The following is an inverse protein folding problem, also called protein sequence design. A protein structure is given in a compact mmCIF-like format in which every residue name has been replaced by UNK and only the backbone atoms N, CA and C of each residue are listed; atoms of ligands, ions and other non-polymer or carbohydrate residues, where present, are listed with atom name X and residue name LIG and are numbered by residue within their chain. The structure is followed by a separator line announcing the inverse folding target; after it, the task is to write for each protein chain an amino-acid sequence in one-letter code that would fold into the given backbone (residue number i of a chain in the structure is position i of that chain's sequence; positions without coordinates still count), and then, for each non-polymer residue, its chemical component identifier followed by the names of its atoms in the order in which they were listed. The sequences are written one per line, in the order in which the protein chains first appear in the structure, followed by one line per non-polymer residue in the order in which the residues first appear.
data_IF_787756006144
#
_entry.id   IF_787756006144
#
_cell.length_a   1.000
_cell.length_b   1.000
_cell.length_c   1.000
_cell.angle_alpha   90.00
_cell.angle_beta   90.00
_cell.angle_gamma   90.00
#
_symmetry.space_group_name_H-M   'P 1'
#
loop_
_entity.id
_entity.type
_entity.pdbx_description
1 polymer ?
#
# COMPACT_ATOMS: atom_id res chain seq x y z
N UNK A 1 -36.65 -15.73 12.32
CA UNK A 1 -36.26 -15.35 11.27
C UNK A 1 -34.67 -15.26 11.43
N UNK A 2 -34.07 -16.17 10.09
CA UNK A 2 -32.33 -16.08 9.67
C UNK A 2 -32.46 -15.45 9.24
N UNK A 3 -31.62 -13.98 8.98
CA UNK A 3 -31.84 -12.81 7.95
C UNK A 3 -30.18 -13.50 7.51
N UNK A 4 -30.21 -13.60 6.30
CA UNK A 4 -28.84 -13.93 5.40
C UNK A 4 -29.04 -13.48 4.10
N UNK A 5 -27.71 -12.91 3.77
CA UNK A 5 -27.24 -11.99 2.57
C UNK A 5 -26.78 -13.36 1.69
N UNK A 6 -26.72 -12.77 0.52
CA UNK A 6 -25.56 -13.18 -0.61
C UNK A 6 -24.03 -13.54 -0.24
N UNK A 7 -23.69 -14.54 0.17
CA UNK A 7 -22.53 -15.02 0.66
C UNK A 7 -22.27 -15.93 2.26
N UNK A 8 -22.79 -15.74 2.71
CA UNK A 8 -23.52 -16.14 4.23
C UNK A 8 -23.65 -17.73 3.67
N UNK A 9 -23.21 -17.93 4.97
CA UNK A 9 -22.64 -19.81 5.22
C UNK A 9 -23.73 -19.82 6.47
N UNK A 10 -24.80 -20.64 6.18
CA UNK A 10 -25.30 -21.34 7.31
C UNK A 10 -24.32 -22.43 8.05
N UNK A 11 -24.59 -22.64 9.36
CA UNK A 11 -24.08 -23.61 10.35
C UNK A 11 -25.25 -23.73 10.75
N UNK A 12 -24.96 -25.62 11.29
CA UNK A 12 -25.91 -25.91 12.38
C UNK A 12 -25.13 -25.41 14.00
N UNK A 13 -26.45 -24.54 14.87
CA UNK A 13 -26.17 -24.31 16.20
C UNK A 13 -25.01 -24.88 16.89
N UNK A 14 -25.16 -26.39 16.65
CA UNK A 14 -24.10 -27.18 17.58
C UNK A 14 -22.49 -27.26 16.96
N UNK A 15 -22.22 -27.16 15.89
CA UNK A 15 -21.01 -26.64 15.12
C UNK A 15 -20.42 -25.34 13.96
N UNK A 16 -20.53 -24.48 14.80
CA UNK A 16 -20.54 -23.06 14.66
C UNK A 16 -19.09 -23.08 13.56
N UNK A 17 -19.32 -22.40 12.48
CA UNK A 17 -18.44 -22.35 11.27
C UNK A 17 -17.55 -21.06 12.16
N UNK A 18 -16.19 -21.20 12.18
CA UNK A 18 -15.52 -20.11 12.44
C UNK A 18 -15.06 -19.03 11.53
N UNK A 19 -15.61 -17.91 12.02
CA UNK A 19 -15.25 -16.83 11.10
C UNK A 19 -13.77 -16.00 11.28
N UNK A 20 -13.04 -15.86 10.14
CA UNK A 20 -12.01 -14.93 10.46
C UNK A 20 -11.25 -13.76 9.58
N UNK A 21 -10.67 -12.83 9.34
CA UNK A 21 -10.25 -12.00 8.32
C UNK A 21 -8.44 -12.35 8.04
N UNK A 22 -7.86 -13.21 9.11
CA UNK A 22 -6.53 -13.69 9.12
C UNK A 22 -6.55 -15.17 8.93
N UNK A 23 -5.62 -15.61 7.73
CA UNK A 23 -5.18 -16.95 8.12
C UNK A 23 -4.03 -17.65 7.59
N UNK A 24 -3.69 -18.35 8.01
CA UNK A 24 -2.47 -19.15 7.50
C UNK A 24 -2.85 -20.72 6.13
N UNK A 25 -2.28 -19.97 4.68
CA UNK A 25 -2.87 -21.09 3.59
C UNK A 25 -1.09 -21.12 2.77
N UNK A 26 -1.66 -22.66 2.63
CA UNK A 26 0.04 -22.97 1.13
C UNK A 26 -0.44 -22.72 0.10
N UNK A 27 -0.14 -21.75 -0.75
CA UNK A 27 -0.22 -21.20 -2.01
C UNK A 27 0.65 -21.17 -2.95
N UNK A 28 -0.09 -22.11 -4.09
CA UNK A 28 0.67 -22.27 -5.35
C UNK A 28 0.69 -20.45 -6.14
N UNK A 29 1.72 -20.24 -6.71
CA UNK A 29 1.75 -19.49 -7.67
C UNK A 29 1.66 -19.51 -8.87
N UNK A 30 1.15 -18.90 -9.75
CA UNK A 30 0.93 -18.82 -11.45
C UNK A 30 1.41 -17.40 -11.76
N UNK A 31 1.82 -16.46 -11.29
CA UNK A 31 2.16 -15.20 -12.40
C UNK A 31 3.60 -15.62 -12.47
N UNK A 32 3.90 -15.10 -13.40
CA UNK A 32 6.02 -14.61 -13.88
C UNK A 32 6.44 -13.51 -12.72
N UNK A 33 5.32 -12.73 -12.75
CA UNK A 33 5.35 -11.47 -11.77
C UNK A 33 5.29 -12.16 -10.32
N UNK A 34 6.58 -12.07 -9.28
CA UNK A 34 6.48 -12.40 -8.57
C UNK A 34 5.78 -12.06 -7.20
N UNK A 35 4.83 -13.11 -6.49
CA UNK A 35 4.61 -12.75 -5.32
C UNK A 35 5.31 -11.73 -4.24
N UNK A 36 4.97 -10.94 -3.64
CA UNK A 36 5.54 -9.61 -2.58
C UNK A 36 4.66 -9.51 -1.76
N UNK A 37 5.35 -9.75 -0.60
CA UNK A 37 4.31 -9.41 0.79
C UNK A 37 3.60 -8.06 0.55
N UNK A 38 2.77 -7.47 0.84
CA UNK A 38 2.08 -6.54 1.34
C UNK A 38 1.26 -5.87 -0.15
N UNK A 39 1.60 -6.47 -0.69
CA UNK A 39 0.45 -6.42 -1.80
C UNK A 39 -0.89 -7.17 -1.80
N UNK A 40 -1.76 -6.22 -2.38
CA UNK A 40 -3.16 -6.54 -2.37
C UNK A 40 -3.41 -7.37 -3.78
N UNK A 41 -4.56 -8.46 -3.40
CA UNK A 41 -5.20 -9.41 -4.03
C UNK A 41 -6.52 -8.99 -3.92
N UNK A 42 -7.20 -9.64 -4.84
CA UNK A 42 -8.91 -10.01 -4.58
C UNK A 42 -8.93 -11.70 -4.42
N UNK A 43 -8.91 -12.02 -3.17
CA UNK A 43 -9.45 -13.48 -3.03
C UNK A 43 -10.90 -13.60 -3.00
N UNK A 44 -11.00 -15.11 -3.91
CA UNK A 44 -11.71 -15.38 -4.04
C UNK A 44 -11.96 -16.85 -3.58
N UNK A 45 -13.30 -16.93 -2.16
CA UNK A 45 -13.48 -18.34 -1.46
C UNK A 45 -14.90 -18.41 -2.30
N UNK A 46 -15.38 -20.12 -1.50
CA UNK A 46 -16.36 -20.32 -2.53
C UNK A 46 -18.08 -19.60 -2.34
N UNK A 47 -18.31 -18.55 -0.88
CA UNK A 47 -19.33 -17.91 -0.86
C UNK A 47 -19.22 -16.52 -1.59
N UNK A 48 -18.13 -15.86 -1.31
CA UNK A 48 -17.67 -14.55 -1.22
C UNK A 48 -16.09 -14.21 -2.02
N UNK A 49 -16.05 -13.17 -2.62
CA UNK A 49 -14.69 -12.29 -2.94
C UNK A 49 -14.61 -10.90 -1.50
N UNK A 50 -13.27 -11.10 -1.58
CA UNK A 50 -12.98 -9.94 -0.42
C UNK A 50 -11.65 -9.60 -1.37
N UNK A 51 -10.93 -8.26 -0.67
CA UNK A 51 -9.60 -7.93 -1.11
C UNK A 51 -8.71 -8.75 0.39
N UNK A 52 -8.01 -8.84 -0.40
CA UNK A 52 -6.49 -10.05 0.26
C UNK A 52 -5.26 -8.96 0.63
N UNK A 53 -4.48 -9.12 1.87
CA UNK A 53 -3.18 -8.96 1.44
C UNK A 53 -2.17 -9.94 1.85
N UNK A 54 -1.43 -10.17 1.07
CA UNK A 54 0.02 -11.03 2.01
C UNK A 54 0.65 -10.53 3.20
N UNK A 55 0.33 -10.83 4.24
CA UNK A 55 0.71 -9.98 4.90
C UNK A 55 2.78 -10.81 5.59
N UNK A 56 2.34 -12.01 5.26
CA UNK A 56 3.92 -12.81 5.86
C UNK A 56 4.34 -13.73 4.52
N UNK A 57 5.43 -14.21 3.87
CA UNK A 57 6.02 -15.28 3.49
C UNK A 57 6.34 -16.24 4.47
N UNK A 58 5.76 -17.13 5.27
CA UNK A 58 6.86 -17.66 6.33
C UNK A 58 7.91 -18.62 5.25
N UNK A 59 7.65 -19.47 4.54
CA UNK A 59 8.89 -20.38 3.78
C UNK A 59 7.93 -20.66 2.26
N UNK A 60 9.06 -20.93 1.49
CA UNK A 60 8.79 -21.85 0.42
C UNK A 60 9.19 -23.29 0.37
N UNK A 61 7.86 -23.93 0.07
CA UNK A 61 7.85 -25.62 -0.13
C UNK A 61 8.96 -25.74 -1.29
N UNK A 62 9.90 -26.76 -1.14
CA UNK A 62 10.55 -27.65 -2.29
C UNK A 62 9.38 -28.53 -2.60
N UNK A 63 9.45 -28.51 -4.34
CA UNK A 63 8.68 -29.40 -5.17
C UNK A 63 9.03 -30.49 -4.59
N UNK A 64 10.35 -31.25 -4.67
CA UNK A 64 10.92 -32.54 -5.23
C UNK A 64 10.18 -33.22 -3.13
N UNK A 65 10.67 -32.07 -2.47
CA UNK A 65 10.87 -32.65 -1.15
C UNK A 65 9.89 -32.53 -0.35
N UNK A 66 9.36 -31.52 -0.63
CA UNK A 66 8.24 -30.80 0.33
C UNK A 66 9.08 -29.96 1.59
N UNK A 67 10.22 -29.76 1.63
CA UNK A 67 10.98 -29.16 2.85
C UNK A 67 10.57 -27.78 3.13
N UNK A 68 10.57 -26.95 3.86
CA UNK A 68 10.65 -25.38 4.06
C UNK A 68 12.15 -24.35 3.61
N UNK A 69 11.70 -23.78 2.55
CA UNK A 69 13.29 -22.98 2.47
C UNK A 69 12.73 -21.69 2.49
N UNK A 70 13.28 -21.15 2.71
CA UNK A 70 13.71 -19.41 3.36
C UNK A 70 13.35 -18.96 2.07
N UNK A 71 12.51 -18.23 1.93
CA UNK A 71 11.99 -17.21 0.67
C UNK A 71 11.51 -16.08 0.84
N UNK A 72 12.11 -14.90 0.34
CA UNK A 72 11.11 -13.48 1.00
C UNK A 72 10.22 -12.97 -0.30
N UNK A 73 9.73 -14.05 -1.52
CA UNK A 73 9.44 -14.33 -2.87
C UNK A 73 8.87 -15.72 -3.03
N UNK A 74 7.64 -15.91 -3.65
CA UNK A 74 7.59 -16.63 -4.10
C UNK A 74 7.19 -16.29 -5.94
N UNK A 75 7.98 -17.39 -6.70
CA UNK A 75 8.39 -17.26 -8.17
C UNK A 75 6.94 -18.30 -8.65
N UNK A 76 7.36 -18.45 -10.55
CA UNK A 76 6.17 -19.19 -10.96
C UNK A 76 6.15 -20.12 -10.56
N UNK A 77 4.76 -20.94 -10.41
CA UNK A 77 5.20 -22.77 -9.84
C UNK A 77 5.39 -22.92 -8.45
N UNK A 78 6.02 -22.15 -7.82
CA UNK A 78 6.46 -22.12 -6.63
C UNK A 78 5.14 -22.03 -5.71
N UNK A 79 4.92 -22.94 -5.11
CA UNK A 79 4.64 -22.72 -3.45
C UNK A 79 5.26 -22.77 -2.06
N UNK A 80 4.45 -21.98 -1.30
CA UNK A 80 4.76 -21.13 0.37
C UNK A 80 3.48 -21.29 0.83
N UNK A 81 4.07 -21.36 2.53
CA UNK A 81 3.28 -21.02 3.82
C UNK A 81 2.78 -19.84 3.70
N UNK A 82 1.57 -18.50 3.86
CA UNK A 82 1.42 -17.35 3.64
C UNK A 82 0.85 -17.12 4.27
N UNK A 83 0.79 -16.25 5.45
CA UNK A 83 -0.13 -15.47 6.41
C UNK A 83 -1.00 -14.15 5.41
N UNK A 84 -2.24 -14.76 5.03
CA UNK A 84 -3.21 -13.76 4.51
C UNK A 84 -3.66 -12.67 5.07
N UNK A 85 -4.18 -11.80 5.05
CA UNK A 85 -5.06 -10.83 6.02
C UNK A 85 -6.27 -9.93 4.74
N UNK A 86 -7.18 -10.21 5.33
CA UNK A 86 -8.35 -9.46 4.75
C UNK A 86 -9.06 -8.71 5.06
N UNK A 87 -9.90 -8.06 4.04
CA UNK A 87 -10.18 -6.56 4.42
C UNK A 87 -12.17 -6.20 5.19
N UNK A 88 -12.21 -7.84 5.14
CA UNK A 88 -13.56 -8.26 5.82
C UNK A 88 -13.46 -9.90 6.34
N UNK A 89 -14.21 -10.08 7.47
CA UNK A 89 -14.15 -11.59 7.97
C UNK A 89 -15.00 -12.21 7.02
N UNK A 90 -14.10 -13.70 7.00
CA UNK A 90 -15.07 -14.80 5.92
C UNK A 90 -15.03 -15.92 6.91
N UNK A 91 -16.36 -16.49 6.59
CA UNK A 91 -16.66 -17.85 6.76
C UNK A 91 -15.43 -18.96 6.32
N UNK A 92 -14.88 -19.64 6.96
CA UNK A 92 -14.31 -20.73 6.31
C UNK A 92 -14.13 -22.04 7.28
N UNK A 93 -13.54 -23.16 6.72
CA UNK A 93 -12.92 -24.37 7.63
C UNK A 93 -11.48 -24.39 7.30
N UNK A 94 -10.62 -25.46 7.79
CA UNK A 94 -9.59 -25.93 7.16
C UNK A 94 -9.81 -26.74 5.82
N UNK A 95 -8.80 -26.43 4.48
CA UNK A 95 -9.32 -27.05 3.87
C UNK A 95 -8.84 -28.75 3.54
N UNK A 96 -8.23 -29.47 4.70
CA UNK A 96 -8.59 -31.00 5.28
C UNK A 96 -9.57 -31.20 5.89
N UNK A 97 -10.74 -30.45 6.11
CA UNK A 97 -11.59 -30.44 7.01
C UNK A 97 -13.03 -30.34 6.05
N UNK A 98 -12.85 -29.38 5.03
CA UNK A 98 -13.97 -28.94 4.29
C UNK A 98 -13.16 -28.23 2.63
N UNK A 99 -12.92 -28.83 1.95
CA UNK A 99 -12.65 -28.38 0.60
C UNK A 99 -13.23 -27.23 -0.08
N UNK A 100 -14.18 -27.17 -0.17
CA UNK A 100 -15.11 -26.01 -0.25
C UNK A 100 -14.59 -24.79 0.59
N UNK A 101 -15.03 -24.62 1.80
CA UNK A 101 -15.29 -24.00 2.35
C UNK A 101 -13.07 -23.60 2.77
N UNK A 102 -12.13 -24.08 2.39
CA UNK A 102 -10.96 -23.98 2.48
C UNK A 102 -10.23 -23.61 0.93
N UNK A 103 -10.91 -23.77 0.23
CA UNK A 103 -10.08 -23.58 -0.84
C UNK A 103 -10.41 -22.02 -1.48
N UNK A 104 -9.24 -21.58 -2.18
CA UNK A 104 -9.10 -20.35 -2.67
C UNK A 104 -8.14 -19.84 -3.78
N UNK A 105 -8.97 -18.78 -4.84
CA UNK A 105 -7.95 -18.20 -5.91
C UNK A 105 -7.70 -16.65 -5.46
N UNK A 106 -6.37 -16.57 -5.40
CA UNK A 106 -5.71 -15.06 -5.69
C UNK A 106 -6.09 -14.73 -7.14
N UNK A 107 -6.45 -13.09 -7.17
CA UNK A 107 -7.04 -12.77 -8.61
C UNK A 107 -6.28 -11.31 -8.22
N UNK A 108 -5.45 -10.71 -9.70
CA UNK A 108 -4.64 -9.23 -9.67
C UNK A 108 -5.90 -8.56 -10.19
N UNK A 109 -6.25 -7.75 -9.06
CA UNK A 109 -7.35 -6.93 -8.91
C UNK A 109 -7.67 -5.40 -10.78
N UNK A 110 -6.11 -5.33 -11.01
CA UNK A 110 -6.14 -4.95 -12.59
C UNK A 110 -5.91 -5.44 -13.63
N UNK A 111 -5.66 -6.63 -13.78
CA UNK A 111 -5.54 -7.13 -15.03
C UNK A 111 -6.69 -8.57 -14.49
N UNK A 112 -7.19 -8.68 -13.80
CA UNK A 112 -8.25 -9.79 -13.45
C UNK A 112 -7.54 -11.23 -13.89
N UNK A 113 -6.72 -11.57 -13.69
CA UNK A 113 -5.54 -12.56 -14.06
C UNK A 113 -5.48 -13.41 -12.62
N UNK A 114 -5.99 -15.31 -13.04
CA UNK A 114 -5.70 -15.81 -11.50
C UNK A 114 -4.42 -15.94 -11.44
N UNK A 115 -3.96 -15.54 -9.90
CA UNK A 115 -2.21 -15.39 -10.10
C UNK A 115 -1.84 -16.49 -9.23
N UNK A 116 -2.82 -16.82 -8.19
CA UNK A 116 -2.26 -18.32 -7.35
C UNK A 116 -3.56 -19.00 -6.78
N UNK A 117 -3.47 -20.06 -6.37
CA UNK A 117 -4.97 -21.09 -5.56
C UNK A 117 -4.22 -21.59 -4.70
N UNK A 118 -4.90 -21.26 -3.50
CA UNK A 118 -4.51 -21.58 -2.05
C UNK A 118 -5.18 -22.87 -1.24
N UNK A 119 -4.74 -23.28 -0.30
CA UNK A 119 -5.50 -23.90 0.87
C UNK A 119 -5.33 -23.43 2.10
N UNK A 120 -6.56 -22.97 3.06
CA UNK A 120 -6.32 -22.72 4.49
C UNK A 120 -6.04 -24.07 5.04
N UNK A 121 -5.00 -23.82 6.09
CA UNK A 121 -4.59 -24.23 7.12
C UNK A 121 -5.47 -24.04 8.48
N UNK A 122 -5.40 -22.83 9.06
CA UNK A 122 -5.84 -22.25 10.55
C UNK A 122 -6.36 -20.48 10.20
N UNK A 123 -7.54 -20.63 10.96
CA UNK A 123 -7.35 -18.81 11.26
C UNK A 123 -6.48 -18.04 12.02
N UNK A 124 -5.69 -16.90 12.09
CA UNK A 124 -5.08 -16.97 13.02
C UNK A 124 -5.92 -15.59 13.64
N UNK A 125 -5.87 -15.85 15.20
CA UNK A 125 -6.54 -15.34 16.45
C UNK A 125 -6.29 -14.25 16.62
N UNK A 126 -4.96 -13.49 16.37
CA UNK A 126 -4.40 -11.89 16.97
C UNK A 126 -5.48 -10.81 17.02
N UNK A 127 -6.41 -10.82 16.29
CA UNK A 127 -7.41 -9.83 16.04
C UNK A 127 -8.56 -9.95 16.59
N UNK A 128 -8.92 -11.02 17.57
CA UNK A 128 -10.06 -11.15 18.10
C UNK A 128 -10.10 -10.40 19.33
N UNK A 129 -9.18 -9.76 19.71
CA UNK A 129 -8.72 -9.37 21.46
C UNK A 129 -9.09 -7.21 20.75
N UNK A 130 -8.97 -7.02 19.18
CA UNK A 130 -8.41 -5.50 19.11
C UNK A 130 -10.31 -5.03 18.63
N UNK A 131 -10.96 -4.92 19.92
CA UNK A 131 -12.28 -4.09 19.20
C UNK A 131 -11.84 -2.77 19.07
N UNK A 132 -12.57 -2.22 17.53
CA UNK A 132 -12.43 -0.98 16.96
C UNK A 132 -13.41 -0.30 18.61
N UNK A 133 -12.61 0.77 19.40
CA UNK A 133 -13.24 1.38 20.22
C UNK A 133 -13.82 2.48 19.49
N UNK A 134 -14.91 2.56 19.08
CA UNK A 134 -15.52 4.29 19.26
C UNK A 134 -15.16 5.37 20.23
N UNK A 135 -14.20 6.15 19.43
CA UNK A 135 -14.07 7.25 20.25
C UNK A 135 -14.70 8.02 20.33
N UNK A 136 -15.49 8.75 20.97
CA UNK A 136 -16.13 10.18 21.28
C UNK A 136 -15.64 10.94 20.74
N UNK A 137 -14.47 11.48 19.97
CA UNK A 137 -13.87 12.29 19.75
C UNK A 137 -13.56 11.67 17.98
N UNK A 138 -14.12 11.81 17.12
CA UNK A 138 -14.37 11.68 15.75
C UNK A 138 -13.05 12.60 15.07
N UNK A 139 -12.76 12.02 13.54
CA UNK A 139 -12.06 12.97 12.94
C UNK A 139 -13.00 14.36 12.77
N UNK A 140 -14.21 14.68 12.27
CA UNK A 140 -14.65 15.24 12.16
C UNK A 140 -14.69 16.93 13.28
N UNK A 141 -14.92 16.53 14.45
CA UNK A 141 -14.77 17.28 15.46
C UNK A 141 -12.48 17.67 15.58
N UNK A 142 -11.93 16.81 14.93
CA UNK A 142 -10.48 17.50 15.33
C UNK A 142 -10.19 18.47 14.02
N UNK A 143 -11.10 18.02 12.65
CA UNK A 143 -11.01 18.97 11.47
C UNK A 143 -11.36 20.58 11.80
N UNK A 144 -12.62 20.12 12.80
CA UNK A 144 -13.66 21.52 13.16
C UNK A 144 -13.03 22.70 14.06
N UNK A 145 -12.32 21.80 15.10
CA UNK A 145 -10.91 22.95 15.80
C UNK A 145 -10.23 23.48 15.16
N UNK A 146 -9.48 22.82 13.95
CA UNK A 146 -8.13 22.97 13.24
C UNK A 146 -9.01 23.94 11.98
N UNK A 147 -10.24 24.07 11.79
CA UNK A 147 -10.68 24.71 11.13
C UNK A 147 -10.05 24.83 9.56
N UNK A 148 -9.79 23.54 9.07
CA UNK A 148 -9.26 22.72 8.34
C UNK A 148 -10.08 21.25 7.74
N UNK A 149 -9.93 21.24 6.06
CA UNK A 149 -10.39 20.30 5.75
C UNK A 149 -9.03 19.04 6.12
N UNK A 150 -8.65 17.76 6.68
CA UNK A 150 -7.62 16.81 6.82
C UNK A 150 -7.25 16.52 5.26
N UNK A 151 -6.75 16.28 4.76
CA UNK A 151 -5.92 16.25 3.27
C UNK A 151 -4.88 15.04 3.67
N UNK A 152 -4.66 13.91 2.51
CA UNK A 152 -2.85 13.23 2.11
C UNK A 152 -2.77 13.74 0.98
N UNK A 153 -1.52 14.55 0.44
CA UNK A 153 -1.03 15.36 -0.33
C UNK A 153 -0.10 14.22 -0.91
N UNK A 154 0.20 13.37 -1.71
CA UNK A 154 0.79 12.66 -2.46
C UNK A 154 1.78 12.70 -3.46
N UNK A 155 2.66 12.67 -3.34
CA UNK A 155 3.72 13.55 -3.94
C UNK A 155 4.59 12.21 -4.62
N UNK A 156 4.46 11.63 -6.20
CA UNK A 156 5.30 10.99 -6.65
C UNK A 156 5.64 11.56 -8.02
N UNK A 157 6.34 10.40 -8.45
CA UNK A 157 7.66 11.06 -9.24
C UNK A 157 9.22 10.59 -8.95
N UNK A 158 10.03 11.06 -9.96
CA UNK A 158 11.27 10.14 -10.02
C UNK A 158 12.02 10.99 -9.16
N UNK A 159 13.27 10.29 -8.72
CA UNK A 159 14.27 10.73 -7.89
C UNK A 159 14.99 12.04 -8.62
N UNK A 160 14.87 13.07 -7.89
CA UNK A 160 15.25 14.52 -8.45
C UNK A 160 14.18 15.27 -9.33
N UNK A 161 13.04 14.74 -9.29
CA UNK A 161 12.35 14.80 -10.41
C UNK A 161 11.73 16.65 -9.57
N UNK A 162 11.88 16.86 -8.67
CA UNK A 162 11.88 17.89 -7.13
C UNK A 162 11.03 18.49 -6.43
N UNK A 163 10.36 16.89 -5.71
CA UNK A 163 8.98 16.11 -4.70
C UNK A 163 9.32 17.13 -3.81
N UNK A 164 10.37 16.98 -3.05
CA UNK A 164 10.21 17.53 -1.63
C UNK A 164 10.43 19.23 -1.73
N UNK A 165 10.96 19.50 -3.06
CA UNK A 165 11.43 20.65 -3.12
C UNK A 165 10.21 21.31 -2.77
N UNK A 166 9.37 21.17 -3.81
CA UNK A 166 7.57 21.71 -4.14
C UNK A 166 7.03 21.44 -2.75
N UNK A 167 7.33 20.03 -2.11
CA UNK A 167 6.47 19.77 -0.66
C UNK A 167 6.82 20.84 -0.06
N UNK A 168 8.09 21.55 -0.03
CA UNK A 168 8.64 22.12 0.95
C UNK A 168 8.06 23.23 0.72
N UNK A 169 7.89 24.23 -0.06
CA UNK A 169 7.30 24.74 -0.47
C UNK A 169 5.92 25.35 -0.28
N UNK A 170 5.37 24.59 -0.65
CA UNK A 170 3.19 23.70 0.05
C UNK A 170 3.63 24.22 1.25
N UNK A 171 4.36 23.16 2.15
CA UNK A 171 3.82 23.06 3.31
C UNK A 171 4.13 24.31 4.43
N UNK A 172 5.17 25.57 3.45
CA UNK A 172 5.49 26.94 4.30
C UNK A 172 4.07 27.99 3.66
N UNK A 173 3.72 27.10 2.59
CA UNK A 173 2.42 28.13 2.03
C UNK A 173 1.21 28.14 2.70
N UNK A 174 0.84 26.74 3.11
CA UNK A 174 0.06 26.63 4.01
C UNK A 174 -0.07 26.71 5.38
N UNK A 175 1.36 26.99 5.76
CA UNK A 175 1.47 27.08 7.23
C UNK A 175 1.29 28.40 7.56
N UNK A 176 2.07 29.09 6.21
CA UNK A 176 1.73 30.96 6.29
C UNK A 176 0.34 31.21 6.14
N UNK A 177 -0.88 30.38 6.06
CA UNK A 177 -2.21 30.58 6.05
C UNK A 177 -2.77 30.32 7.27
N UNK A 178 -2.08 29.61 7.96
CA UNK A 178 -2.55 29.09 9.50
C UNK A 178 -2.84 27.37 9.63
N UNK A 179 -2.79 27.51 8.51
CA UNK A 179 -2.64 25.56 8.19
C UNK A 179 -2.51 24.80 9.04
N UNK A 180 -2.38 23.40 9.64
CA UNK A 180 -1.75 22.44 10.34
C UNK A 180 -1.41 21.40 9.71
N UNK A 181 0.07 21.44 8.99
CA UNK A 181 0.39 20.93 8.20
C UNK A 181 1.31 19.52 8.96
N UNK A 182 1.99 18.33 8.06
CA UNK A 182 3.38 17.76 8.58
C UNK A 182 3.65 17.15 6.93
N UNK A 183 5.02 17.48 7.20
CA UNK A 183 5.95 16.56 5.73
C UNK A 183 6.46 15.22 6.21
N UNK A 184 6.34 14.45 5.74
CA UNK A 184 6.77 13.17 5.63
C UNK A 184 7.84 12.75 4.16
N UNK A 185 8.96 13.05 4.48
CA UNK A 185 9.94 12.65 3.39
C UNK A 185 10.94 11.27 3.67
N UNK A 186 11.28 10.80 2.90
CA UNK A 186 11.79 10.07 2.73
C UNK A 186 13.54 9.77 3.48
N UNK A 187 13.87 11.36 3.96
CA UNK A 187 15.38 11.14 4.61
C UNK A 187 14.49 10.83 5.89
N UNK A 188 13.33 11.85 6.74
CA UNK A 188 12.81 11.81 8.18
C UNK A 188 12.30 10.08 8.08
N UNK A 189 11.76 9.41 7.37
CA UNK A 189 11.35 8.62 7.92
C UNK A 189 11.83 7.18 7.96
N UNK A 190 13.01 7.18 7.34
CA UNK A 190 14.16 6.18 6.82
C UNK A 190 15.12 6.14 8.46
N UNK A 191 15.08 7.39 8.65
CA UNK A 191 16.40 7.26 10.18
C UNK A 191 15.23 6.68 11.23
N UNK A 192 14.15 6.82 11.15
CA UNK A 192 13.52 6.41 12.17
C UNK A 192 12.44 4.91 12.23
N UNK A 193 11.02 5.30 11.45
CA UNK A 193 9.92 3.98 11.61
C UNK A 193 10.40 2.85 10.71
N UNK A 194 11.26 3.42 9.34
CA UNK A 194 11.73 2.88 7.77
C UNK A 194 13.38 2.06 8.45
N UNK A 195 13.63 2.35 9.45
CA UNK A 195 15.18 2.36 9.41
C UNK A 195 15.50 0.14 9.23
N UNK A 196 14.67 -0.26 9.13
CA UNK A 196 15.11 -1.69 9.04
C UNK A 196 14.42 -1.94 7.60
N UNK A 197 14.55 -1.39 6.84
CA UNK A 197 13.96 -1.31 5.67
C UNK A 197 15.12 -1.52 4.29
N UNK A 198 15.56 -2.22 3.60
CA UNK A 198 16.29 -1.49 2.44
C UNK A 198 15.77 -0.69 1.09
N UNK A 199 16.19 -1.38 0.15
CA UNK A 199 15.96 -0.59 -0.79
C UNK A 199 15.46 -1.31 -2.12
N UNK A 200 15.07 -3.00 -1.85
CA UNK A 200 14.41 -4.13 -2.36
C UNK A 200 13.27 -3.56 -2.97
N UNK A 201 12.55 -4.01 -3.73
CA UNK A 201 11.01 -3.73 -4.30
C UNK A 201 10.28 -4.59 -2.79
N UNK A 202 10.37 -5.56 -2.89
CA UNK A 202 9.66 -5.38 -1.04
C UNK A 202 9.48 -4.86 0.06
N UNK A 203 10.95 -4.14 0.14
CA UNK A 203 10.91 -2.98 1.28
C UNK A 203 10.55 -1.86 0.91
N UNK A 204 10.31 -1.48 -0.33
CA UNK A 204 9.36 -0.19 -1.45
C UNK A 204 8.23 -0.50 -0.44
N UNK A 205 7.55 -1.25 -0.91
CA UNK A 205 5.95 -2.17 -0.80
C UNK A 205 5.84 -1.79 0.76
N UNK A 206 6.66 -2.57 1.60
CA UNK A 206 6.09 -2.25 2.85
C UNK A 206 6.59 -0.74 3.46
N UNK A 207 7.67 -0.40 2.77
CA UNK A 207 8.07 1.42 3.29
C UNK A 207 6.79 1.54 3.23
N UNK A 208 6.39 2.17 1.79
CA UNK A 208 4.93 2.56 1.45
C UNK A 208 3.66 2.42 2.24
N UNK A 209 3.62 1.56 2.87
CA UNK A 209 2.90 0.97 3.37
C UNK A 209 2.45 1.83 5.10
N UNK A 210 3.71 1.30 5.49
CA UNK A 210 3.64 1.80 6.93
C UNK A 210 3.71 3.75 6.87
N UNK A 211 4.13 3.98 6.13
CA UNK A 211 4.10 5.80 5.44
C UNK A 211 2.48 5.93 5.09
N UNK A 212 1.80 5.48 4.06
CA UNK A 212 0.26 5.30 4.23
C UNK A 212 -0.36 5.37 5.51
N UNK A 213 -0.30 4.03 6.24
CA UNK A 213 -1.14 4.41 7.69
C UNK A 213 -0.63 5.21 8.74
N UNK A 214 1.00 5.74 8.52
CA UNK A 214 1.38 7.24 9.73
C UNK A 214 0.44 8.33 8.59
N UNK A 215 0.27 8.34 7.66
CA UNK A 215 -0.48 9.60 7.31
C UNK A 215 -2.00 9.30 7.27
N UNK A 216 -2.84 8.25 7.22
CA UNK A 216 -4.00 7.96 7.54
C UNK A 216 -4.09 8.84 9.18
N UNK A 217 -3.35 8.45 10.18
CA UNK A 217 -3.03 8.23 11.45
C UNK A 217 -3.66 10.07 11.42
N UNK A 218 -2.11 10.58 10.90
CA UNK A 218 -2.17 12.16 11.22
C UNK A 218 -3.28 12.74 10.52
N UNK A 219 -4.03 12.23 9.28
CA UNK A 219 -4.90 13.02 8.81
C UNK A 219 -5.92 12.59 9.58
N UNK A 220 -6.61 11.53 10.31
CA UNK A 220 -7.43 11.27 11.13
C UNK A 220 -7.37 12.48 12.37
N UNK A 221 -6.28 13.01 13.00
CA UNK A 221 -5.73 13.68 13.71
C UNK A 221 -6.10 15.31 13.11
N UNK A 222 -6.62 15.75 12.19
CA UNK A 222 -7.27 16.73 11.42
C UNK A 222 -5.88 17.31 10.83
N UNK A 223 -5.10 16.44 9.89
CA UNK A 223 -3.64 17.44 9.93
C UNK A 223 -3.70 17.45 8.12
N UNK A 224 -3.37 18.13 7.31
CA UNK A 224 -2.82 18.02 5.79
C UNK A 224 -1.55 17.64 5.80
N UNK A 225 -1.49 16.25 5.53
CA UNK A 225 -0.60 15.64 5.77
C UNK A 225 0.41 15.52 3.80
N UNK A 226 1.24 15.89 4.20
CA UNK A 226 2.41 16.23 2.73
C UNK A 226 3.74 15.07 2.48
N UNK A 227 3.23 13.96 1.88
CA UNK A 227 4.13 12.84 1.48
C UNK A 227 5.07 13.14 0.32
N UNK A 228 6.03 13.03 0.48
CA UNK A 228 7.32 12.92 -0.42
C UNK A 228 8.19 12.02 -0.70
N UNK A 229 7.29 10.83 -1.63
CA UNK A 229 7.96 9.43 -1.90
C UNK A 229 8.37 9.39 -3.47
N UNK A 230 9.21 8.51 -3.96
CA UNK A 230 9.14 7.77 -5.56
C UNK A 230 7.72 7.13 -5.83
N UNK A 231 7.35 6.54 -4.80
CA UNK A 231 6.21 5.54 -4.77
C UNK A 231 6.26 5.03 -6.01
N UNK A 232 7.33 4.17 -6.45
CA UNK A 232 7.12 4.07 -8.00
C UNK A 232 5.64 3.04 -8.84
N UNK A 233 5.23 2.36 -7.88
CA UNK A 233 4.56 1.47 -8.54
C UNK A 233 3.06 2.06 -8.06
N UNK A 234 2.30 1.70 -9.34
CA UNK A 234 0.67 2.24 -9.38
C UNK A 234 -0.17 1.55 -8.11
N UNK A 235 -0.13 0.28 -8.03
CA UNK A 235 -0.44 -0.64 -7.60
C UNK A 235 -0.79 -0.49 -5.60
N UNK A 236 1.01 0.13 -4.95
CA UNK A 236 0.74 0.52 -3.83
C UNK A 236 0.46 2.02 -3.54
N UNK A 237 0.58 3.41 -5.01
CA UNK A 237 -0.13 4.04 -4.55
C UNK A 237 -1.99 4.01 -4.60
N UNK A 238 -2.48 3.20 -5.39
CA UNK A 238 -3.78 3.03 -5.08
C UNK A 238 -4.46 2.08 -3.90
N UNK A 239 -3.46 1.36 -3.33
CA UNK A 239 -3.40 0.62 -1.79
C UNK A 239 -3.62 1.71 -0.71
N UNK A 240 -2.57 2.91 -1.32
CA UNK A 240 -2.54 3.82 -0.05
C UNK A 240 -3.94 4.82 -0.03
N UNK A 241 -4.54 5.43 -1.68
CA UNK A 241 -5.19 5.68 -1.64
C UNK A 241 -6.89 5.43 -0.77
N UNK A 242 -6.89 3.87 -1.30
CA UNK A 242 -7.81 3.40 -0.57
C UNK A 242 -7.88 3.66 0.95
N UNK A 243 -6.85 4.10 1.81
CA UNK A 243 -7.26 3.97 3.29
C UNK A 243 -7.79 5.43 3.41
N UNK A 244 -8.27 6.30 2.33
CA UNK A 244 -8.53 7.47 2.78
C UNK A 244 -9.78 7.62 2.19
N UNK A 245 -10.63 8.65 2.52
CA UNK A 245 -12.15 9.15 2.08
C UNK A 245 -11.98 9.64 1.24
N UNK A 246 -13.23 9.48 0.13
CA UNK A 246 -13.13 10.06 -1.13
C UNK A 246 -13.07 11.49 -1.07
N UNK A 247 -12.34 12.12 -2.21
CA UNK A 247 -11.45 13.63 -1.78
C UNK A 247 -10.59 13.90 -1.06
N UNK A 248 -9.59 13.00 -0.03
CA UNK A 248 -8.86 13.37 0.75
C UNK A 248 -7.67 13.27 0.46
N UNK A 249 -7.32 11.83 -0.46
CA UNK A 249 -6.55 11.89 -0.86
C UNK A 249 -6.18 12.22 -2.02
N UNK A 250 -4.81 13.38 -2.45
CA UNK A 250 -5.13 13.88 -3.43
C UNK A 250 -2.94 13.49 -4.11
N UNK A 251 -3.23 12.53 -4.77
CA UNK A 251 -2.10 11.93 -5.42
C UNK A 251 -1.59 13.16 -7.06
N UNK A 252 -0.52 13.89 -6.15
CA UNK A 252 0.73 14.93 -6.78
C UNK A 252 1.59 13.90 -8.02
N UNK A 253 1.52 14.03 -9.55
CA UNK A 253 2.50 14.12 -10.02
C UNK A 253 3.34 14.71 -10.52
N UNK A 254 4.38 14.47 -10.38
CA UNK A 254 5.67 15.55 -10.46
C UNK A 254 6.54 14.91 -11.60
N UNK A 255 5.97 15.62 -12.69
CA UNK A 255 5.89 14.87 -14.02
C UNK A 255 7.61 15.84 -14.19
N UNK A 256 8.76 15.16 -14.61
CA UNK A 256 10.03 14.99 -14.76
C UNK A 256 10.42 13.83 -15.77
N UNK A 257 11.11 14.44 -16.95
CA UNK A 257 11.86 13.20 -18.05
C UNK A 257 13.17 13.11 -17.18
N UNK A 258 13.18 11.40 -17.33
CA UNK A 258 14.50 10.61 -16.50
C UNK A 258 15.54 11.75 -16.98
N UNK A 259 16.12 11.95 -18.21
CA UNK A 259 17.22 12.02 -18.75
C UNK A 259 17.34 14.01 -17.81
N UNK A 260 16.34 14.35 -17.36
CA UNK A 260 16.76 15.79 -16.72
C UNK A 260 16.96 15.39 -15.76
N UNK A 261 15.97 14.63 -14.55
CA UNK A 261 16.12 13.99 -13.51
C UNK A 261 17.59 13.85 -13.38
N UNK A 262 18.27 13.16 -14.22
CA UNK A 262 19.94 12.62 -14.40
C UNK A 262 20.61 13.60 -14.46
N UNK A 263 20.13 14.66 -15.35
CA UNK A 263 20.91 15.91 -15.53
C UNK A 263 20.95 16.91 -14.24
N UNK A 264 19.68 16.63 -13.36
CA UNK A 264 19.71 17.71 -12.42
C UNK A 264 20.64 16.88 -11.37
N UNK A 265 20.49 15.69 -11.05
CA UNK A 265 21.35 14.63 -9.89
C UNK A 265 21.70 15.23 -8.66
N UNK A 266 20.43 16.27 -7.87
CA UNK A 266 21.38 16.50 -6.75
C UNK A 266 21.87 15.89 -5.60
N UNK A 267 21.64 14.97 -5.78
CA UNK A 267 22.28 13.94 -4.84
C UNK A 267 23.17 13.20 -4.80
N UNK A 268 23.53 13.19 -6.26
CA UNK A 268 24.81 12.12 -6.72
C UNK A 268 24.45 10.63 -6.90
N UNK A 269 22.86 10.36 -7.07
CA UNK A 269 22.32 8.68 -7.12
C UNK A 269 22.64 8.04 -8.19
N UNK A 270 22.15 9.16 -9.19
CA UNK A 270 22.28 8.71 -11.18
C UNK A 270 23.21 8.59 -11.10
N UNK A 271 24.46 8.81 -11.24
CA UNK A 271 25.97 8.81 -11.42
C UNK A 271 26.23 7.44 -10.35
N UNK A 272 25.57 7.27 -9.13
CA UNK A 272 25.99 6.09 -9.06
C UNK A 272 25.41 5.08 -9.01
N UNK A 273 24.24 5.03 -9.27
CA UNK A 273 23.08 3.78 -9.87
C UNK A 273 24.09 3.52 -11.35
N UNK A 274 24.22 4.43 -12.30
CA UNK A 274 24.77 4.07 -13.75
C UNK A 274 26.21 3.35 -13.34
N UNK A 275 26.83 3.71 -12.82
CA UNK A 275 28.06 2.99 -12.23
C UNK A 275 27.86 1.48 -11.14
N UNK A 276 26.53 0.60 -11.27
CA UNK A 276 25.86 -0.32 -10.42
C UNK A 276 26.41 -0.58 -9.08
N UNK A 277 26.67 1.00 -8.47
CA UNK A 277 27.42 0.84 -6.93
C UNK A 277 25.76 1.09 -6.45
N UNK A 278 24.90 1.22 -6.63
CA UNK A 278 23.07 1.37 -6.14
C UNK A 278 22.31 0.88 -7.01
N UNK A 279 21.96 -0.61 -6.61
CA UNK A 279 21.22 -1.30 -7.44
C UNK A 279 19.74 -1.18 -6.97
N UNK A 280 18.90 -1.26 -8.00
CA UNK A 280 17.65 -1.51 -7.90
C UNK A 280 17.15 0.05 -7.77
N UNK A 281 18.20 1.23 -8.57
CA UNK A 281 17.69 2.52 -8.73
C UNK A 281 16.14 2.53 -9.50
N UNK A 282 15.31 3.37 -8.84
CA UNK A 282 13.83 3.97 -9.98
C UNK A 282 14.66 4.39 -11.11
N UNK A 283 14.15 4.14 -12.19
CA UNK A 283 14.71 5.16 -13.97
C UNK A 283 15.72 4.59 -14.46
N UNK A 284 16.48 3.69 -13.27
CA UNK A 284 17.63 2.96 -14.24
C UNK A 284 17.55 1.43 -14.85
N UNK A 285 17.35 0.81 -13.04
CA UNK A 285 17.21 -0.60 -13.05
C UNK A 285 16.00 -1.44 -12.33
N UNK A 286 15.15 -0.29 -12.33
CA UNK A 286 13.77 -0.94 -11.47
C UNK A 286 12.81 0.09 -12.16
N UNK A 287 11.25 -0.27 -12.09
CA UNK A 287 10.50 0.71 -12.89
C UNK A 287 10.08 1.55 -11.99
N UNK A 288 9.82 3.10 -13.09
CA UNK A 288 8.68 3.99 -12.23
C UNK A 288 7.27 4.12 -13.20
N UNK A 289 6.17 3.60 -12.77
CA UNK A 289 4.62 3.61 -13.43
C UNK A 289 4.30 5.04 -13.24
N UNK A 290 4.18 5.82 -14.33
CA UNK A 290 3.30 7.12 -13.98
C UNK A 290 1.96 6.88 -13.72
N UNK A 291 1.40 7.89 -13.25
CA UNK A 291 -0.17 7.69 -12.57
C UNK A 291 -0.73 7.75 -13.43
N UNK A 292 -1.69 7.17 -14.30
CA UNK A 292 -3.12 7.11 -15.27
C UNK A 292 -3.97 8.61 -14.60
N UNK A 293 -4.48 9.01 -13.43
CA UNK A 293 -5.34 9.72 -13.37
C UNK A 293 -4.69 10.24 -11.94
N UNK A 294 -3.87 10.75 -12.07
CA UNK A 294 -3.56 12.16 -10.25
C UNK A 294 -4.41 12.97 -10.77
N UNK A 295 -4.85 13.50 -9.82
CA UNK A 295 -5.18 14.79 -8.88
C UNK A 295 -4.65 16.31 -9.74
N UNK A 296 -3.59 15.92 -9.74
CA UNK A 296 -2.40 16.83 -10.53
C UNK A 296 -1.71 16.69 -11.24
N UNK A 297 -0.94 17.19 -11.88
CA UNK A 297 0.38 17.12 -12.88
C UNK A 297 1.08 18.00 -12.69
N UNK A 298 2.30 18.16 -12.01
CA UNK A 298 3.62 19.10 -12.31
C UNK A 298 4.17 19.18 -13.18
N UNK A 299 4.06 19.75 -14.20
CA UNK A 299 5.68 19.77 -15.87
C UNK A 299 6.11 20.56 -14.55
N UNK A 300 7.42 20.13 -14.49
CA UNK A 300 8.98 20.83 -13.83
C UNK A 300 9.88 21.16 -14.73
N UNK A 301 9.21 21.48 -15.94
CA UNK A 301 9.89 21.56 -17.04
C UNK A 301 9.85 23.16 -17.67
N UNK A 302 7.75 23.05 -17.37
CA UNK A 302 7.57 24.15 -18.08
C UNK A 302 7.00 25.64 -16.60
N UNK A 303 7.18 25.31 -15.93
CA UNK A 303 6.84 26.31 -14.17
C UNK A 303 7.74 26.14 -13.28
N UNK A 304 8.10 27.25 -12.40
CA UNK A 304 9.34 27.40 -11.23
C UNK A 304 8.28 26.63 -10.12
N UNK A 305 9.37 26.20 -9.58
CA UNK A 305 8.61 25.37 -8.23
C UNK A 305 7.85 26.12 -7.47
N UNK A 306 7.75 27.37 -7.49
CA UNK A 306 7.14 28.54 -6.10
C UNK A 306 5.55 28.75 -7.55
N UNK A 307 5.69 28.82 -8.69
CA UNK A 307 4.14 28.24 -9.40
C UNK A 307 3.28 27.28 -9.12
N UNK A 308 4.13 25.92 -8.96
CA UNK A 308 4.37 24.67 -9.27
C UNK A 308 3.30 24.79 -7.71
N UNK A 309 3.84 24.95 -6.40
CA UNK A 309 3.45 24.68 -5.33
C UNK A 309 2.02 25.81 -5.07
N UNK A 310 1.82 26.65 -5.24
CA UNK A 310 0.78 28.18 -5.37
C UNK A 310 0.12 27.05 -6.14
N UNK A 311 -0.21 26.74 -6.66
CA UNK A 311 -1.01 25.65 -7.66
C UNK A 311 -1.55 24.26 -6.98
N UNK A 312 -0.56 23.57 -6.09
CA UNK A 312 -0.94 23.04 -4.83
C UNK A 312 -1.77 23.43 -3.95
N UNK A 313 -1.14 24.78 -3.77
CA UNK A 313 -1.97 25.22 -2.12
C UNK A 313 -3.86 25.19 -2.98
N UNK A 314 -3.66 25.97 -4.23
CA UNK A 314 -4.82 26.53 -4.43
C UNK A 314 -5.86 25.36 -4.98
N UNK A 315 -5.26 24.16 -5.44
CA UNK A 315 -6.39 22.83 -4.90
C UNK A 315 -6.88 22.52 -3.91
N UNK A 316 -5.72 22.74 -2.90
CA UNK A 316 -5.68 22.26 -1.55
C UNK A 316 -6.94 23.10 -0.80
N UNK A 317 -6.91 23.96 -1.12
CA UNK A 317 -7.88 24.99 -0.68
C UNK A 317 -9.53 25.65 -1.26
N UNK A 318 -9.53 25.35 -2.16
CA UNK A 318 -10.88 24.65 -3.27
C UNK A 318 -11.78 23.88 -2.65
#
# INVERSE_FOLDING_TARGET
DVDSGRGDVLAAAGAPLASTDQFAADVLWFDEAPLLPGRRYQIKLATRSVGARVSELKHKLDPESLQPLAAKKLELNDIGELTLSLDAPVAFAPYAENRTLGGFILVDPLTRSTVGCGMIRHGLRRADNVHWQALDVDRTARAMIKGQQPRCVWFTGLSGAGKSTIANLVERGLLARGCHTYLLDGDNVRHGLNRDLGFTDEDRVENLRRIAEVAKLMTEAGLIVLVSFISPFRNERRAARNLFADGEFVEVFVDTPLAEAERRDVKGLYAKARRGELPHFTGVDSPYEPPEHAELVLDTLAETPQVLAERVIAHLLD
#
